data_IF_077125695261
#
_entry.id   IF_077125695261
#
_cell.length_a   1.000
_cell.length_b   1.000
_cell.length_c   1.000
_cell.angle_alpha   90.00
_cell.angle_beta   90.00
_cell.angle_gamma   90.00
#
_symmetry.space_group_name_H-M   'P 1'
#
loop_
_entity.id
_entity.type
_entity.pdbx_description
1 polymer ?
#
# COMPACT_ATOMS: atom_id res chain seq x y z
N UNK A 1 7.70 -4.07 35.34
CA UNK A 1 6.50 -3.37 34.75
C UNK A 1 5.78 -4.07 33.68
N UNK A 2 5.12 -5.10 33.64
CA UNK A 2 4.71 -5.66 32.56
C UNK A 2 3.39 -5.01 31.77
N UNK A 3 3.59 -3.94 30.22
CA UNK A 3 2.86 -3.88 29.21
C UNK A 3 2.53 -4.23 28.84
N UNK A 4 1.08 -4.60 28.99
CA UNK A 4 -0.08 -5.42 28.35
C UNK A 4 -0.23 -5.07 26.56
N UNK A 5 0.49 -5.59 25.87
CA UNK A 5 0.46 -6.07 24.35
C UNK A 5 -1.36 -6.09 24.07
N UNK A 6 -1.60 -4.65 23.58
CA UNK A 6 -3.43 -5.22 22.58
C UNK A 6 -2.74 -5.53 21.84
N UNK A 7 -3.45 -7.00 21.84
CA UNK A 7 -3.29 -8.04 20.30
C UNK A 7 -4.61 -6.87 19.62
N UNK A 8 -4.51 -5.53 18.81
CA UNK A 8 -5.24 -5.71 18.30
C UNK A 8 -5.74 -6.81 16.81
N UNK A 9 -7.08 -6.93 16.84
CA UNK A 9 -6.97 -8.59 15.90
C UNK A 9 -6.72 -7.76 14.59
N UNK A 10 -5.71 -8.48 13.89
CA UNK A 10 -5.67 -8.27 12.44
C UNK A 10 -6.17 -9.55 12.00
N UNK A 11 -7.32 -10.36 12.78
CA UNK A 11 -7.94 -11.07 11.80
C UNK A 11 -9.21 -10.96 11.52
N UNK A 12 -9.95 -9.21 11.90
CA UNK A 12 -10.90 -8.79 11.44
C UNK A 12 -11.23 -8.64 9.96
N UNK A 13 -10.07 -7.76 9.73
CA UNK A 13 -9.64 -7.39 8.49
C UNK A 13 -9.38 -7.81 7.49
N UNK A 14 -8.69 -9.01 7.73
CA UNK A 14 -8.12 -10.21 7.32
C UNK A 14 -9.36 -11.48 6.42
N UNK A 15 -11.11 -11.74 7.57
CA UNK A 15 -11.85 -12.48 7.25
C UNK A 15 -12.73 -11.75 6.16
N UNK A 16 -12.71 -10.10 7.00
CA UNK A 16 -13.77 -9.45 5.93
C UNK A 16 -12.68 -9.22 4.24
N UNK A 17 -12.50 -9.07 3.57
CA UNK A 17 -11.77 -9.09 2.52
C UNK A 17 -11.67 -10.40 1.84
N UNK A 18 -11.16 -11.41 2.37
CA UNK A 18 -11.41 -12.87 1.70
C UNK A 18 -12.78 -13.09 1.91
N UNK A 19 -13.71 -12.66 2.93
CA UNK A 19 -15.57 -13.51 2.29
C UNK A 19 -16.05 -12.17 1.44
N UNK A 20 -15.27 -11.14 0.98
CA UNK A 20 -15.87 -10.06 0.28
C UNK A 20 -15.66 -10.68 -1.51
N UNK A 21 -13.99 -11.31 -1.82
CA UNK A 21 -14.18 -11.70 -2.81
C UNK A 21 -14.64 -13.44 -3.12
N UNK A 22 -14.76 -13.68 -1.57
CA UNK A 22 -15.97 -14.76 -2.17
C UNK A 22 -17.49 -14.62 -2.56
N UNK A 23 -18.17 -13.33 -2.05
CA UNK A 23 -19.51 -13.02 -2.18
C UNK A 23 -19.06 -12.80 -3.38
N UNK A 24 -18.26 -11.87 -3.87
CA UNK A 24 -18.29 -11.22 -5.58
C UNK A 24 -18.88 -12.87 -6.48
N UNK A 25 -17.33 -13.74 -5.47
CA UNK A 25 -17.52 -14.79 -6.86
C UNK A 25 -18.98 -15.44 -7.15
N UNK A 26 -19.49 -16.03 -5.57
CA UNK A 26 -20.57 -16.75 -5.49
C UNK A 26 -22.00 -15.95 -6.41
N UNK A 27 -21.90 -14.37 -5.72
CA UNK A 27 -23.04 -13.57 -6.65
C UNK A 27 -22.60 -14.00 -8.05
N UNK A 28 -21.38 -13.92 -8.58
CA UNK A 28 -21.13 -14.41 -9.78
C UNK A 28 -21.63 -15.65 -10.71
N UNK A 29 -21.27 -16.57 -9.91
CA UNK A 29 -21.81 -17.95 -10.25
C UNK A 29 -23.16 -17.85 -9.67
N UNK A 30 -23.90 -17.32 -8.74
CA UNK A 30 -25.49 -17.45 -8.87
C UNK A 30 -26.40 -16.84 -9.90
N UNK A 31 -25.61 -15.77 -10.15
CA UNK A 31 -26.21 -15.27 -11.57
C UNK A 31 -25.91 -15.64 -12.71
N UNK A 32 -24.98 -16.40 -13.21
CA UNK A 32 -24.59 -17.69 -14.06
C UNK A 32 -25.38 -18.55 -14.39
N UNK A 33 -26.08 -18.91 -12.91
CA UNK A 33 -26.98 -20.45 -12.73
C UNK A 33 -28.40 -20.14 -13.43
N UNK A 34 -28.83 -18.54 -12.73
CA UNK A 34 -30.17 -18.20 -12.72
C UNK A 34 -30.06 -17.59 -14.02
N UNK A 35 -29.19 -17.41 -14.81
CA UNK A 35 -29.86 -16.68 -16.54
C UNK A 35 -29.51 -18.45 -17.09
N UNK A 36 -29.10 -19.53 -16.64
CA UNK A 36 -28.76 -20.52 -17.81
C UNK A 36 -30.37 -20.83 -17.33
N UNK A 37 -30.83 -21.36 -16.18
CA UNK A 37 -32.07 -21.68 -15.77
C UNK A 37 -33.25 -20.79 -16.42
N UNK A 38 -33.01 -19.71 -16.23
CA UNK A 38 -34.23 -18.93 -16.69
C UNK A 38 -34.20 -18.66 -18.15
N UNK A 39 -33.18 -19.40 -19.30
CA UNK A 39 -33.33 -18.93 -20.87
C UNK A 39 -33.64 -20.76 -21.08
N UNK A 40 -33.14 -21.79 -20.24
CA UNK A 40 -33.80 -23.23 -20.28
C UNK A 40 -35.03 -23.03 -20.07
N UNK A 41 -35.74 -22.23 -19.15
CA UNK A 41 -37.10 -22.33 -19.19
C UNK A 41 -37.97 -22.12 -19.98
N UNK A 42 -37.65 -20.66 -20.47
CA UNK A 42 -37.97 -19.77 -21.36
C UNK A 42 -38.10 -20.20 -22.65
N UNK A 43 -36.95 -21.27 -23.23
CA UNK A 43 -37.35 -22.33 -24.61
C UNK A 43 -38.13 -23.12 -24.40
N UNK A 44 -38.55 -23.79 -23.26
CA UNK A 44 -39.18 -24.69 -22.79
C UNK A 44 -40.54 -24.12 -22.61
N UNK A 45 -40.83 -22.95 -22.77
CA UNK A 45 -42.36 -22.30 -22.88
C UNK A 45 -42.76 -22.07 -24.18
N UNK A 46 -41.27 -21.68 -25.23
CA UNK A 46 -41.91 -21.31 -26.26
C UNK A 46 -41.86 -22.54 -27.12
N UNK A 47 -41.40 -23.85 -26.66
CA UNK A 47 -41.39 -24.75 -27.45
C UNK A 47 -43.14 -25.58 -26.88
N UNK A 48 -43.63 -25.45 -25.85
CA UNK A 48 -44.60 -25.80 -24.96
C UNK A 48 -45.93 -24.52 -26.27
N UNK A 49 -46.09 -23.49 -26.28
CA UNK A 49 -46.60 -22.77 -27.11
C UNK A 49 -46.72 -23.09 -28.91
N UNK A 50 -45.57 -22.79 -29.47
CA UNK A 50 -45.42 -23.89 -30.59
C UNK A 50 -46.48 -25.09 -30.43
N UNK A 51 -46.31 -26.08 -30.08
CA UNK A 51 -47.14 -27.00 -29.80
C UNK A 51 -48.63 -26.95 -29.61
N UNK A 52 -49.10 -25.84 -28.90
CA UNK A 52 -50.10 -25.79 -28.59
C UNK A 52 -50.70 -24.69 -29.70
N UNK A 53 -50.50 -24.00 -30.35
CA UNK A 53 -50.24 -23.42 -32.12
C UNK A 53 -50.96 -24.38 -32.84
N UNK A 54 -49.47 -25.71 -33.11
CA UNK A 54 -50.09 -26.66 -33.95
C UNK A 54 -51.63 -27.39 -33.71
N UNK A 55 -51.58 -27.55 -32.13
CA UNK A 55 -53.06 -28.16 -31.96
C UNK A 55 -54.07 -27.47 -32.23
N UNK A 56 -54.10 -25.80 -31.84
CA UNK A 56 -55.31 -25.22 -32.30
C UNK A 56 -55.03 -25.10 -33.72
N UNK A 57 -54.29 -24.98 -34.18
CA UNK A 57 -54.70 -25.11 -36.32
C UNK A 57 -54.87 -26.50 -36.49
N UNK A 58 -54.66 -27.86 -35.78
CA UNK A 58 -55.34 -28.86 -36.67
C UNK A 58 -57.13 -28.61 -36.12
N UNK A 59 -57.31 -28.28 -34.31
CA UNK A 59 -58.42 -27.96 -34.17
C UNK A 59 -59.58 -27.08 -34.92
N UNK A 60 -58.51 -25.85 -35.82
CA UNK A 60 -59.35 -25.12 -36.65
C UNK A 60 -59.70 -25.77 -37.98
N UNK A 61 -59.18 -26.60 -38.38
CA UNK A 61 -59.03 -27.58 -39.66
C UNK A 61 -60.18 -28.64 -39.50
N UNK A 62 -60.09 -29.11 -38.46
CA UNK A 62 -61.41 -29.88 -38.23
C UNK A 62 -62.49 -29.47 -38.12
N UNK A 63 -62.56 -28.22 -37.37
CA UNK A 63 -63.72 -26.83 -37.22
C UNK A 63 -64.13 -26.67 -38.27
N UNK A 64 -63.84 -26.75 -39.44
CA UNK A 64 -63.70 -26.21 -40.61
C UNK A 64 -64.69 -27.17 -41.31
N UNK A 65 -64.06 -29.02 -41.13
CA UNK A 65 -64.20 -29.88 -41.87
C UNK A 65 -65.73 -30.20 -41.48
N UNK A 66 -66.05 -30.09 -39.77
CA UNK A 66 -67.16 -30.54 -39.81
C UNK A 66 -68.42 -29.27 -39.99
N UNK A 67 -68.13 -28.27 -40.66
CA UNK A 67 -69.11 -27.24 -41.00
C UNK A 67 -69.92 -26.69 -39.84
N UNK A 68 -71.16 -26.25 -39.85
CA UNK A 68 -72.11 -26.10 -38.89
C UNK A 68 -71.57 -26.21 -37.48
N UNK A 69 -71.90 -27.96 -37.35
CA UNK A 69 -71.32 -28.77 -35.72
C UNK A 69 -70.01 -27.90 -35.52
N UNK A 70 -68.98 -27.67 -36.28
CA UNK A 70 -67.56 -27.10 -35.61
C UNK A 70 -67.58 -25.57 -35.38
N UNK A 71 -68.41 -24.80 -35.73
CA UNK A 71 -68.59 -23.58 -34.98
C UNK A 71 -68.18 -23.00 -33.64
N UNK A 72 -68.98 -23.87 -33.05
CA UNK A 72 -68.21 -23.51 -31.45
C UNK A 72 -66.38 -23.82 -31.28
N UNK A 73 -66.15 -24.89 -31.99
CA UNK A 73 -64.95 -25.60 -31.40
C UNK A 73 -64.08 -24.60 -32.25
N UNK A 74 -64.26 -23.89 -33.54
CA UNK A 74 -63.70 -22.79 -33.91
C UNK A 74 -62.93 -21.34 -33.16
N UNK A 75 -63.75 -21.12 -32.37
CA UNK A 75 -63.99 -19.79 -31.56
C UNK A 75 -63.25 -20.38 -30.49
N UNK A 76 -63.06 -21.46 -30.15
CA UNK A 76 -61.84 -21.82 -28.70
C UNK A 76 -60.95 -22.07 -28.74
N UNK A 77 -60.55 -22.50 -30.44
CA UNK A 77 -59.16 -23.00 -30.75
C UNK A 77 -58.87 -21.05 -31.83
N UNK A 78 -59.16 -20.57 -31.69
CA UNK A 78 -58.61 -19.18 -31.78
C UNK A 78 -58.36 -18.50 -31.04
N UNK A 79 -59.33 -18.78 -30.03
CA UNK A 79 -58.48 -18.00 -28.68
C UNK A 79 -57.64 -18.76 -27.79
N UNK A 80 -57.09 -20.05 -27.97
CA UNK A 80 -56.06 -20.72 -27.63
C UNK A 80 -55.10 -20.79 -28.44
N UNK A 81 -54.99 -19.66 -29.74
CA UNK A 81 -54.02 -19.15 -30.98
C UNK A 81 -53.86 -18.06 -30.10
N UNK A 82 -54.51 -17.25 -29.60
CA UNK A 82 -54.18 -15.83 -29.30
C UNK A 82 -53.85 -15.91 -27.66
N UNK A 83 -54.00 -16.47 -26.81
CA UNK A 83 -52.90 -16.93 -25.34
C UNK A 83 -52.06 -17.42 -25.86
N UNK A 84 -51.89 -18.52 -26.50
CA UNK A 84 -50.62 -18.93 -26.62
C UNK A 84 -49.28 -17.59 -27.55
N UNK A 85 -50.18 -16.75 -28.59
CA UNK A 85 -49.29 -15.64 -29.42
C UNK A 85 -48.88 -14.65 -27.85
N UNK A 86 -50.01 -14.51 -26.64
CA UNK A 86 -49.35 -13.99 -25.38
C UNK A 86 -48.25 -14.25 -24.65
N UNK A 87 -48.33 -15.07 -24.51
CA UNK A 87 -47.31 -16.31 -23.95
C UNK A 87 -46.07 -16.31 -24.70
N UNK A 88 -45.66 -16.18 -25.89
CA UNK A 88 -44.71 -16.12 -26.64
C UNK A 88 -44.53 -14.58 -26.31
N UNK A 89 -45.05 -13.99 -26.40
CA UNK A 89 -44.89 -12.41 -26.30
C UNK A 89 -44.43 -12.43 -24.93
N UNK A 90 -44.70 -13.03 -23.84
CA UNK A 90 -43.85 -12.50 -22.28
C UNK A 90 -43.11 -13.32 -22.41
N UNK A 91 -43.12 -14.82 -22.62
CA UNK A 91 -41.92 -15.55 -23.08
C UNK A 91 -40.26 -14.72 -23.35
N UNK A 92 -40.42 -14.06 -24.89
CA UNK A 92 -39.34 -13.10 -25.18
C UNK A 92 -39.44 -12.13 -24.74
N UNK A 93 -40.30 -11.38 -23.65
CA UNK A 93 -39.70 -10.04 -23.17
C UNK A 93 -39.38 -10.72 -21.77
N UNK A 94 -39.40 -11.72 -21.46
CA UNK A 94 -38.62 -11.99 -19.86
C UNK A 94 -37.32 -12.64 -20.37
N UNK A 95 -37.17 -12.96 -21.49
CA UNK A 95 -35.64 -13.51 -21.88
C UNK A 95 -34.62 -12.38 -22.21
N UNK A 96 -35.09 -11.34 -22.59
CA UNK A 96 -34.66 -10.55 -23.08
C UNK A 96 -34.48 -8.96 -21.81
N UNK A 97 -35.19 -8.99 -21.14
CA UNK A 97 -35.08 -8.26 -19.25
C UNK A 97 -34.00 -9.30 -18.41
N UNK A 98 -34.31 -10.48 -18.65
CA UNK A 98 -33.58 -11.45 -18.12
C UNK A 98 -31.93 -10.88 -18.29
N UNK A 99 -31.55 -11.13 -19.67
CA UNK A 99 -30.29 -11.18 -20.39
C UNK A 99 -29.60 -9.73 -19.75
N UNK A 100 -30.48 -8.53 -20.15
CA UNK A 100 -30.38 -7.28 -19.81
C UNK A 100 -29.67 -7.33 -18.45
N UNK A 101 -30.74 -7.70 -17.12
CA UNK A 101 -30.04 -7.77 -15.60
C UNK A 101 -28.93 -8.32 -15.58
N UNK A 102 -28.86 -9.70 -15.84
CA UNK A 102 -27.69 -10.29 -15.60
C UNK A 102 -26.27 -9.64 -15.90
N UNK A 103 -26.53 -9.01 -17.09
CA UNK A 103 -25.39 -8.27 -17.74
C UNK A 103 -25.04 -7.36 -16.97
N UNK A 104 -25.98 -6.63 -16.37
CA UNK A 104 -25.92 -5.19 -15.43
C UNK A 104 -25.34 -5.75 -14.62
N UNK A 105 -26.03 -7.01 -14.09
CA UNK A 105 -25.00 -7.38 -12.29
C UNK A 105 -23.82 -7.91 -12.76
N UNK A 106 -23.44 -8.67 -13.62
CA UNK A 106 -22.04 -8.94 -13.99
C UNK A 106 -21.09 -7.84 -14.15
N UNK A 107 -21.85 -6.80 -14.78
CA UNK A 107 -20.52 -5.65 -14.78
C UNK A 107 -20.44 -4.75 -13.56
N UNK A 108 -21.76 -4.55 -12.74
CA UNK A 108 -21.62 -4.00 -11.19
C UNK A 108 -20.84 -4.86 -10.54
N UNK A 109 -20.91 -5.93 -10.04
CA UNK A 109 -20.09 -7.11 -9.63
C UNK A 109 -18.62 -7.23 -9.97
N UNK A 110 -18.20 -6.89 -11.75
CA UNK A 110 -16.66 -6.69 -11.96
C UNK A 110 -16.31 -5.44 -11.50
N UNK A 111 -17.16 -4.33 -11.53
CA UNK A 111 -16.59 -2.99 -11.06
C UNK A 111 -16.65 -2.89 -9.53
N UNK A 112 -17.27 -3.52 -8.66
CA UNK A 112 -17.54 -3.56 -7.17
C UNK A 112 -15.69 -4.42 -6.89
N UNK A 113 -15.38 -5.74 -7.34
CA UNK A 113 -14.43 -6.53 -7.09
C UNK A 113 -13.29 -5.53 -7.18
N UNK A 114 -13.22 -5.28 -8.78
CA UNK A 114 -12.15 -4.30 -9.06
C UNK A 114 -11.64 -2.43 -7.81
N UNK A 115 -12.87 -2.61 -7.58
CA UNK A 115 -12.96 -1.43 -6.29
C UNK A 115 -12.18 -2.06 -5.03
N UNK A 116 -12.80 -2.68 -4.35
CA UNK A 116 -12.33 -3.93 -3.41
C UNK A 116 -10.79 -3.60 -3.20
N UNK A 117 -10.79 -4.55 -4.10
CA UNK A 117 -8.92 -5.16 -4.23
C UNK A 117 -8.45 -3.37 -4.36
N UNK A 118 -8.84 -2.70 -5.36
CA UNK A 118 -7.90 -1.49 -5.44
C UNK A 118 -8.26 -0.49 -3.88
N UNK A 119 -9.07 -0.38 -3.39
CA UNK A 119 -9.39 0.31 -1.49
C UNK A 119 -8.59 -0.72 -1.01
N UNK A 120 -8.26 -1.75 -0.79
CA UNK A 120 -7.51 -3.07 -0.20
C UNK A 120 -5.52 -2.24 -0.21
N UNK A 121 -5.37 -2.64 -1.85
CA UNK A 121 -4.22 -1.71 -1.91
C UNK A 121 -3.69 -0.30 -1.51
N UNK A 122 -4.91 0.49 -1.55
CA UNK A 122 -4.32 1.63 -0.74
C UNK A 122 -3.96 1.35 0.98
N UNK A 123 -5.10 0.67 1.71
CA UNK A 123 -4.83 0.66 2.61
C UNK A 123 -3.27 -0.39 2.90
N UNK A 124 -3.00 -1.14 2.16
CA UNK A 124 -2.11 -1.59 2.57
C UNK A 124 -0.61 -0.78 2.51
N UNK A 125 -1.02 0.07 1.16
CA UNK A 125 0.02 1.28 1.11
C UNK A 125 0.15 1.82 2.20
N UNK A 126 -0.88 2.58 2.92
CA UNK A 126 -0.86 3.46 3.75
C UNK A 126 -0.24 2.98 5.03
N UNK A 127 -0.61 1.41 5.51
CA UNK A 127 0.12 1.06 6.69
C UNK A 127 1.60 0.58 5.94
N UNK A 128 2.04 0.77 5.11
CA UNK A 128 3.36 0.32 4.81
C UNK A 128 3.95 1.41 5.00
N UNK A 129 4.00 2.65 4.58
CA UNK A 129 4.31 4.06 4.71
C UNK A 129 4.29 4.72 5.84
N UNK A 130 2.94 4.12 6.89
CA UNK A 130 3.24 4.76 8.17
C UNK A 130 4.01 3.82 9.26
N UNK A 131 3.88 2.77 8.91
CA UNK A 131 4.90 1.55 10.11
C UNK A 131 6.73 2.67 9.96
N UNK A 132 7.23 2.85 8.44
CA UNK A 132 7.94 3.34 8.63
C UNK A 132 8.12 5.05 8.75
N UNK A 133 7.06 6.01 8.80
CA UNK A 133 6.86 7.45 9.94
C UNK A 133 7.38 6.98 11.14
N UNK A 134 6.21 5.91 11.63
CA UNK A 134 6.42 5.57 13.24
C UNK A 134 7.80 5.70 13.85
N UNK A 135 8.87 4.33 12.84
CA UNK A 135 9.78 4.38 13.29
C UNK A 135 11.31 5.45 12.98
N UNK A 136 10.79 6.01 12.09
CA UNK A 136 11.81 7.08 11.82
C UNK A 136 11.27 8.53 12.78
N UNK A 137 9.79 8.70 13.60
CA UNK A 137 10.08 9.88 14.66
C UNK A 137 11.05 9.12 15.53
N UNK A 138 10.94 8.10 16.21
CA UNK A 138 11.88 8.22 17.60
C UNK A 138 13.39 8.85 17.07
N UNK A 139 13.65 8.00 16.02
CA UNK A 139 15.03 8.65 15.60
C UNK A 139 15.48 10.46 15.74
N UNK A 140 14.34 11.25 15.53
CA UNK A 140 14.36 12.79 15.66
C UNK A 140 14.83 13.16 17.02
N UNK A 141 14.19 12.41 17.98
CA UNK A 141 13.97 12.52 19.49
C UNK A 141 15.03 12.14 19.94
N UNK A 142 16.00 10.94 19.40
CA UNK A 142 17.05 9.91 19.97
C UNK A 142 18.35 11.05 19.52
N UNK A 143 18.38 11.74 18.56
CA UNK A 143 19.21 12.27 17.75
C UNK A 143 19.46 13.60 19.07
N UNK A 144 18.47 14.18 18.85
CA UNK A 144 18.57 15.85 19.97
C UNK A 144 18.58 15.49 21.40
N UNK A 145 18.39 14.19 21.85
CA UNK A 145 18.48 14.18 23.30
C UNK A 145 20.28 13.64 23.44
N UNK A 146 20.95 12.81 22.57
CA UNK A 146 21.96 12.01 22.84
C UNK A 146 23.09 13.45 22.70
N UNK A 147 22.78 14.09 21.57
CA UNK A 147 23.34 15.76 21.34
C UNK A 147 23.63 16.52 22.54
N UNK A 148 22.99 16.13 23.48
CA UNK A 148 23.35 16.65 25.00
C UNK A 148 24.33 15.96 26.04
N UNK A 149 24.37 14.87 25.40
CA UNK A 149 25.25 13.80 26.52
C UNK A 149 26.72 14.93 26.84
N UNK A 150 26.96 14.92 28.00
CA UNK A 150 27.92 15.46 28.66
C UNK A 150 29.71 15.80 27.88
N UNK A 151 29.55 14.31 27.37
CA UNK A 151 31.10 13.83 27.03
C UNK A 151 31.19 13.89 25.55
N UNK A 152 29.65 14.06 25.10
CA UNK A 152 29.70 14.50 23.16
C UNK A 152 29.72 16.14 23.48
N UNK A 153 29.33 16.70 24.27
CA UNK A 153 29.14 18.17 24.82
C UNK A 153 30.93 18.67 24.71
N UNK A 154 31.77 17.85 25.96
CA UNK A 154 32.59 18.44 26.07
C UNK A 154 33.88 18.25 24.95
N UNK A 155 33.56 16.80 24.38
CA UNK A 155 34.35 16.58 23.19
C UNK A 155 34.30 17.45 21.95
N UNK A 156 33.27 18.43 21.80
CA UNK A 156 32.91 18.99 20.38
C UNK A 156 33.39 20.68 20.78
N UNK A 157 33.00 20.87 22.57
CA UNK A 157 34.11 22.11 23.04
C UNK A 157 35.79 22.09 22.91
N UNK A 158 36.56 20.92 23.32
CA UNK A 158 37.51 21.21 23.43
C UNK A 158 37.88 19.43 22.38
N UNK A 159 37.90 19.31 21.12
CA UNK A 159 38.32 18.07 20.75
C UNK A 159 39.77 17.34 20.88
N UNK A 160 39.99 16.35 21.71
CA UNK A 160 41.47 16.30 22.33
C UNK A 160 41.13 14.84 22.35
N UNK A 161 42.44 14.30 22.36
CA UNK A 161 42.26 12.56 21.93
C UNK A 161 41.59 11.83 23.13
N UNK A 162 41.79 12.61 24.44
CA UNK A 162 41.08 11.69 25.66
C UNK A 162 39.54 12.29 25.57
N UNK A 163 38.90 13.11 25.44
CA UNK A 163 37.76 13.82 25.49
C UNK A 163 36.68 12.68 23.81
N UNK A 164 37.81 12.57 22.65
CA UNK A 164 37.92 12.36 21.58
C UNK A 164 37.43 10.49 21.90
N UNK A 165 38.09 10.03 22.97
CA UNK A 165 37.84 8.44 23.25
C UNK A 165 36.81 8.28 24.58
N UNK A 166 36.59 9.31 24.89
CA UNK A 166 35.28 9.19 25.63
C UNK A 166 33.93 9.20 25.40
N UNK A 167 33.94 10.37 24.35
CA UNK A 167 32.78 10.42 23.55
C UNK A 167 32.64 8.98 22.86
N UNK A 168 34.04 8.71 22.36
CA UNK A 168 33.35 7.12 21.57
C UNK A 168 32.88 5.91 22.37
N UNK A 169 33.40 6.18 23.83
CA UNK A 169 33.03 5.01 24.29
C UNK A 169 31.26 5.58 25.12
N UNK A 170 30.75 6.21 24.99
CA UNK A 170 29.56 7.06 25.48
C UNK A 170 28.68 6.72 24.70
N UNK A 171 29.25 7.20 22.95
CA UNK A 171 28.06 6.48 22.03
C UNK A 171 27.83 4.82 21.79
N UNK A 172 29.13 4.56 22.15
CA UNK A 172 29.15 2.84 22.09
C UNK A 172 28.32 1.85 22.76
N UNK A 173 28.20 2.64 24.24
CA UNK A 173 26.83 2.72 24.79
C UNK A 173 25.21 2.75 24.55
N UNK A 174 25.50 3.70 23.98
CA UNK A 174 23.80 3.64 23.39
C UNK A 174 23.97 3.39 22.36
N UNK A 175 24.88 2.61 21.45
CA UNK A 175 24.54 1.69 20.26
C UNK A 175 24.58 -0.12 21.06
N UNK A 176 25.27 -0.21 22.30
CA UNK A 176 24.40 -1.06 22.99
C UNK A 176 23.06 -1.64 23.36
N UNK A 177 22.38 -0.66 23.69
CA UNK A 177 21.21 -0.34 23.80
C UNK A 177 20.42 -0.11 22.91
N UNK A 178 20.34 0.35 21.44
CA UNK A 178 19.97 1.17 20.39
C UNK A 178 20.43 0.38 18.92
N UNK A 179 19.78 -0.97 18.86
CA UNK A 179 20.65 -1.85 17.98
C UNK A 179 20.42 -1.51 16.45
N UNK A 180 19.42 -0.86 15.97
CA UNK A 180 18.58 -0.05 15.07
C UNK A 180 20.05 0.89 14.44
N UNK A 181 21.23 1.41 14.77
CA UNK A 181 21.98 1.94 14.20
C UNK A 181 23.10 1.48 13.74
N UNK A 182 23.68 1.55 12.85
CA UNK A 182 24.64 1.37 12.14
C UNK A 182 26.21 2.10 13.12
N UNK A 183 26.38 3.34 13.45
CA UNK A 183 27.35 3.81 14.11
C UNK A 183 26.50 5.48 14.49
N UNK A 184 26.55 6.22 15.77
CA UNK A 184 26.86 7.62 15.61
C UNK A 184 28.46 8.15 15.74
N UNK A 185 28.73 9.28 14.64
CA UNK A 185 29.47 10.28 14.71
C UNK A 185 29.42 12.01 15.13
N UNK A 186 30.21 12.60 16.29
CA UNK A 186 30.06 13.23 16.42
C UNK A 186 30.85 14.30 15.36
N UNK A 187 30.63 15.55 14.87
CA UNK A 187 31.16 16.13 13.89
C UNK A 187 31.77 17.51 14.15
N UNK A 188 32.39 17.94 13.90
CA UNK A 188 33.33 19.70 14.01
C UNK A 188 32.34 20.43 13.07
N UNK A 189 32.07 21.63 13.46
CA UNK A 189 31.68 22.61 12.59
C UNK A 189 32.01 22.37 10.69
N UNK A 190 33.44 21.98 10.71
CA UNK A 190 34.27 21.99 9.61
C UNK A 190 34.26 20.82 8.64
N UNK A 191 33.37 19.77 9.44
CA UNK A 191 32.99 18.39 9.22
C UNK A 191 33.88 17.47 9.13
N UNK A 192 34.59 17.29 9.89
CA UNK A 192 35.61 16.14 10.84
C UNK A 192 35.27 15.43 11.55
N UNK A 193 34.89 14.36 11.21
CA UNK A 193 34.52 13.12 12.45
C UNK A 193 35.97 13.16 13.75
N UNK A 194 35.18 13.43 14.66
CA UNK A 194 35.74 13.50 15.76
C UNK A 194 35.53 12.19 16.34
N UNK A 195 34.37 11.74 17.15
CA UNK A 195 34.91 10.07 17.58
C UNK A 195 33.24 10.08 16.88
N UNK A 196 33.78 8.54 16.61
CA UNK A 196 32.27 7.27 16.44
C UNK A 196 32.25 6.37 17.41
N UNK A 197 30.72 6.05 18.01
CA UNK A 197 30.25 4.93 18.78
C UNK A 197 30.85 3.63 18.31
N UNK A 198 31.41 3.08 17.40
CA UNK A 198 31.93 1.86 16.55
C UNK A 198 33.51 1.70 15.87
N UNK A 199 34.45 2.52 16.40
CA UNK A 199 36.04 2.75 15.84
C UNK A 199 36.16 1.61 15.35
N UNK A 200 36.40 -0.01 16.05
CA UNK A 200 37.06 -0.96 16.13
C UNK A 200 36.20 -1.76 14.62
N UNK A 201 34.72 -1.01 13.93
CA UNK A 201 34.01 -1.58 13.13
C UNK A 201 34.36 -0.35 12.01
N UNK A 202 34.03 0.87 12.26
CA UNK A 202 34.21 1.71 11.48
C UNK A 202 35.54 3.01 11.54
N UNK A 203 36.36 2.80 10.40
CA UNK A 203 37.52 3.68 10.86
C UNK A 203 37.41 4.87 10.27
N UNK A 204 36.57 5.74 10.92
CA UNK A 204 35.74 7.03 10.01
C UNK A 204 36.44 8.53 10.60
N UNK A 205 37.07 8.23 12.12
CA UNK A 205 37.78 9.71 12.70
C UNK A 205 38.53 10.03 11.80
N UNK A 206 38.51 11.54 11.79
CA UNK A 206 39.24 12.59 10.95
C UNK A 206 39.17 12.39 9.49
N UNK A 207 37.86 12.05 8.92
CA UNK A 207 37.36 11.83 7.76
C UNK A 207 36.50 13.23 7.35
N UNK A 208 36.36 13.42 6.36
CA UNK A 208 35.33 14.84 6.36
C UNK A 208 34.12 14.42 5.51
N UNK A 209 33.04 14.74 6.23
CA UNK A 209 31.47 14.89 5.89
C UNK A 209 31.27 16.16 5.20
N UNK A 210 31.73 17.27 5.18
CA UNK A 210 31.55 18.47 4.77
C UNK A 210 30.82 18.78 3.61
N UNK A 211 31.05 17.67 2.78
CA UNK A 211 30.64 17.53 0.80
C UNK A 211 28.87 16.62 0.92
N UNK A 212 28.77 16.12 2.29
CA UNK A 212 27.62 15.50 2.78
C UNK A 212 26.04 16.55 2.77
N UNK A 213 25.39 16.14 2.09
CA UNK A 213 23.99 17.20 2.00
C UNK A 213 23.13 16.87 3.43
N UNK A 214 23.23 15.97 4.50
CA UNK A 214 22.55 16.16 5.60
C UNK A 214 23.48 16.77 6.47
N UNK A 215 25.09 16.95 6.22
CA UNK A 215 25.68 17.88 7.09
C UNK A 215 25.51 19.15 6.61
N UNK A 216 25.80 19.21 5.55
CA UNK A 216 25.49 20.91 4.80
C UNK A 216 23.93 21.71 5.53
N UNK A 217 23.15 20.66 5.22
CA UNK A 217 21.57 20.89 6.23
C UNK A 217 21.54 21.24 7.56
N UNK A 218 22.24 20.16 8.14
CA UNK A 218 22.18 19.95 9.64
C UNK A 218 22.85 21.23 9.85
N UNK A 219 23.92 22.36 9.62
CA UNK A 219 24.71 23.09 9.69
C UNK A 219 24.20 24.89 10.29
N UNK A 220 22.78 24.43 9.15
CA UNK A 220 21.56 25.56 9.16
C UNK A 220 20.91 25.69 10.27
N UNK A 221 21.17 24.78 11.17
CA UNK A 221 19.54 24.85 12.37
C UNK A 221 19.88 25.10 13.55
N UNK A 222 19.41 26.22 13.82
CA UNK A 222 19.25 27.06 14.88
C UNK A 222 18.89 27.17 16.38
N UNK A 223 18.40 25.77 16.77
CA UNK A 223 18.40 25.35 18.01
C UNK A 223 18.38 24.16 17.98
N UNK A 224 19.18 23.54 18.98
CA UNK A 224 19.17 21.58 19.46
C UNK A 224 18.17 21.30 19.43
N UNK A 225 16.92 21.72 19.62
CA UNK A 225 15.32 21.61 19.30
C UNK A 225 15.60 21.31 17.95
N UNK A 226 15.58 21.42 17.05
CA UNK A 226 16.03 21.38 15.54
C UNK A 226 16.93 19.89 15.16
N UNK A 227 16.30 19.01 13.70
CA UNK A 227 16.85 18.34 13.60
C UNK A 227 16.87 18.02 11.96
N UNK A 228 18.06 17.22 11.36
CA UNK A 228 17.44 17.06 10.30
C UNK A 228 17.48 15.47 9.99
N UNK A 229 16.28 15.49 9.16
CA UNK A 229 16.39 13.65 8.63
C UNK A 229 16.58 13.49 6.86
N UNK A 230 17.72 13.08 7.16
CA UNK A 230 18.73 12.92 6.10
C UNK A 230 17.73 11.67 4.53
N UNK A 231 18.29 12.17 3.60
CA UNK A 231 17.70 11.40 2.01
C UNK A 231 18.39 9.61 2.44
N UNK A 232 17.22 9.29 2.14
CA UNK A 232 18.07 7.39 2.16
C UNK A 232 19.27 7.55 1.19
N UNK A 233 20.81 7.09 1.20
CA UNK A 233 21.27 6.84 0.31
C UNK A 233 22.39 5.74 0.99
N UNK A 234 23.32 5.10 0.02
CA UNK A 234 24.66 4.05 0.46
C UNK A 234 25.76 5.38 0.97
N UNK A 235 26.03 4.09 2.14
CA UNK A 235 27.23 5.32 2.78
C UNK A 235 28.45 4.56 2.44
N UNK A 236 29.66 4.92 1.83
CA UNK A 236 31.13 3.80 1.83
C UNK A 236 31.52 3.42 2.70
N UNK A 237 31.41 4.68 3.98
CA UNK A 237 32.51 4.62 4.99
C UNK A 237 31.50 3.18 6.20
N UNK A 238 30.42 3.17 5.89
CA UNK A 238 29.47 2.10 6.84
C UNK A 238 29.49 0.53 5.76
N UNK A 239 30.30 0.51 5.13
CA UNK A 239 30.78 -0.89 4.02
C UNK A 239 29.46 -0.67 2.72
N UNK A 240 28.87 0.36 2.88
CA UNK A 240 27.88 0.88 1.63
C UNK A 240 26.45 0.16 1.35
N UNK A 241 26.54 0.47 2.99
CA UNK A 241 24.83 -0.05 3.67
C UNK A 241 23.99 1.43 3.33
N UNK A 242 22.97 1.07 2.90
CA UNK A 242 21.75 2.21 3.00
C UNK A 242 21.44 2.74 4.61
N UNK A 243 21.23 3.94 4.46
CA UNK A 243 21.30 4.65 5.60
C UNK A 243 20.41 5.74 5.13
N UNK A 244 19.56 6.18 6.79
CA UNK A 244 19.27 7.47 6.90
C UNK A 244 19.79 8.02 7.83
N UNK A 245 20.17 8.84 7.59
CA UNK A 245 20.91 9.57 8.68
C UNK A 245 20.25 10.93 8.94
N UNK A 246 20.06 11.11 10.91
CA UNK A 246 19.66 11.73 11.38
C UNK A 246 20.66 12.95 11.78
N UNK A 247 20.82 14.00 12.35
CA UNK A 247 21.51 14.93 12.90
C UNK A 247 20.53 16.07 13.69
N UNK A 248 21.34 16.41 14.63
CA UNK A 248 21.01 17.63 15.56
C UNK A 248 22.45 18.42 15.67
N UNK A 249 22.44 19.25 16.19
CA UNK A 249 23.52 20.70 16.57
C UNK A 249 23.92 20.14 18.35
N UNK A 250 25.02 19.71 18.09
CA UNK A 250 26.15 19.40 19.68
C UNK A 250 25.88 21.53 20.07
N UNK A 251 25.49 21.84 20.99
CA UNK A 251 25.53 23.01 21.67
C UNK A 251 26.08 23.47 22.78
N UNK A 252 27.08 24.43 23.05
CA UNK A 252 27.56 24.72 24.74
C UNK A 252 26.60 24.37 25.59
N UNK A 253 27.35 24.02 26.93
CA UNK A 253 26.55 23.21 28.15
C UNK A 253 25.25 22.50 28.20
N UNK A 254 25.34 21.62 26.50
CA UNK A 254 23.83 21.09 26.28
C UNK A 254 22.93 21.50 26.17
N UNK A 255 22.65 23.22 26.10
CA UNK A 255 21.56 23.92 26.11
C UNK A 255 20.78 23.68 24.65
N UNK A 256 20.17 23.83 24.10
CA UNK A 256 19.52 24.00 22.94
C UNK A 256 19.19 25.70 22.30
N UNK A 257 19.67 26.56 23.42
CA UNK A 257 19.74 28.07 22.76
C UNK A 257 21.39 28.04 23.15
N UNK A 258 22.26 27.37 23.08
CA UNK A 258 23.37 27.44 23.31
C UNK A 258 24.67 27.73 22.13
N UNK A 259 25.42 28.38 22.00
CA UNK A 259 26.43 28.30 20.78
C UNK A 259 26.51 26.97 20.05
N UNK A 260 26.70 26.40 18.64
CA UNK A 260 26.96 25.62 17.86
C UNK A 260 28.31 25.46 18.53
N UNK A 261 28.59 24.11 18.39
CA UNK A 261 29.91 23.13 18.75
C UNK A 261 30.24 22.32 17.44
N UNK A 262 28.97 21.53 17.26
CA UNK A 262 29.56 20.68 16.34
C UNK A 262 27.75 20.17 15.92
N UNK A 263 27.81 18.87 15.18
CA UNK A 263 27.00 17.91 14.76
C UNK A 263 26.88 16.54 14.95
N UNK A 264 25.89 15.82 15.85
CA UNK A 264 26.02 14.75 15.94
C UNK A 264 24.90 13.97 15.15
N UNK A 265 25.30 12.89 14.14
CA UNK A 265 25.16 12.59 13.01
C UNK A 265 24.48 10.81 13.76
N UNK A 266 23.28 10.27 13.56
CA UNK A 266 23.11 8.80 13.54
C UNK A 266 22.90 8.10 12.47
N UNK A 267 23.72 7.43 12.04
CA UNK A 267 23.03 6.43 10.73
C UNK A 267 22.37 5.00 10.83
N UNK A 268 21.14 5.55 11.00
CA UNK A 268 19.96 4.52 11.13
C UNK A 268 20.35 2.88 9.93
N UNK A 269 20.31 2.22 10.67
CA UNK A 269 20.29 0.64 9.21
C UNK A 269 18.82 1.28 8.52
N UNK A 270 18.69 2.00 7.76
CA UNK A 270 17.69 1.81 6.50
C UNK A 270 17.13 0.32 6.05
N UNK A 271 17.98 -0.24 5.58
CA UNK A 271 17.89 -1.64 4.61
C UNK A 271 17.14 -3.10 5.46
N UNK A 272 17.40 -2.98 6.78
CA UNK A 272 17.12 -3.86 7.25
C UNK A 272 15.13 -3.72 8.11
N UNK A 273 15.27 -2.51 8.48
CA UNK A 273 13.52 -2.27 8.60
C UNK A 273 12.94 -2.17 7.59
N UNK A 274 13.64 -1.04 6.47
CA UNK A 274 12.20 -1.28 5.07
C UNK A 274 12.21 -2.55 4.30
N UNK A 275 13.12 -3.12 4.74
CA UNK A 275 12.78 -5.03 3.89
C UNK A 275 12.07 -5.36 4.95
N UNK A 276 11.65 -5.57 6.06
CA UNK A 276 10.77 -5.88 6.79
C UNK A 276 9.60 -5.25 6.64
N UNK A 277 9.39 -4.24 6.27
CA UNK A 277 8.17 -3.32 6.27
C UNK A 277 7.67 -4.31 4.98
N UNK A 278 8.33 -3.65 3.69
CA UNK A 278 7.89 -4.25 2.42
C UNK A 278 6.97 -5.74 2.38
N UNK A 279 8.57 -7.01 2.89
CA UNK A 279 8.15 -8.02 2.88
C UNK A 279 6.87 -8.56 4.08
N UNK A 280 6.61 -7.39 4.85
CA UNK A 280 5.67 -8.29 6.14
C UNK A 280 3.95 -7.68 5.22
N UNK A 281 4.26 -6.88 4.53
CA UNK A 281 2.94 -6.61 3.80
C UNK A 281 1.88 -8.06 3.47
N UNK A 282 0.97 -8.18 3.98
CA UNK A 282 0.08 -9.85 3.45
C UNK A 282 -0.68 -9.41 2.22
N UNK A 283 -0.51 -9.92 1.66
CA UNK A 283 -0.66 -9.81 -0.04
C UNK A 283 -1.29 -11.37 -0.42
N UNK A 284 -2.22 -11.34 -1.42
CA UNK A 284 -2.70 -12.66 -1.45
C UNK A 284 -1.30 -13.38 -2.02
N UNK A 285 -1.38 -14.55 -2.03
CA UNK A 285 0.33 -15.65 -2.63
C UNK A 285 -0.47 -15.83 -4.07
N UNK A 286 -1.66 -15.56 -4.65
CA UNK A 286 -1.85 -15.36 -5.78
C UNK A 286 -1.98 -14.35 -7.20
N UNK A 287 -1.88 -13.22 -6.28
CA UNK A 287 -1.04 -11.59 -6.41
C UNK A 287 0.64 -11.84 -6.92
N UNK A 288 0.58 -11.36 -8.10
CA UNK A 288 2.03 -11.26 -7.95
C UNK A 288 2.11 -9.84 -7.70
N UNK A 289 2.66 -9.48 -6.62
CA UNK A 289 2.81 -8.17 -5.80
C UNK A 289 3.90 -7.77 -5.68
N UNK A 290 3.88 -6.35 -5.95
CA UNK A 290 5.80 -5.87 -5.78
C UNK A 290 4.81 -4.57 -5.28
N UNK A 291 5.97 -4.91 -3.64
CA UNK A 291 5.49 -3.40 -2.40
C UNK A 291 6.53 -2.91 -2.45
N UNK A 292 6.61 -1.30 -2.68
CA UNK A 292 7.46 -0.39 -2.52
C UNK A 292 7.10 0.60 -1.70
N UNK A 293 8.36 1.21 -1.16
CA UNK A 293 8.32 2.66 -0.57
C UNK A 293 9.59 3.47 -1.23
N UNK A 294 8.56 4.59 -1.34
CA UNK A 294 8.55 5.58 -2.46
C UNK A 294 9.44 6.74 -1.76
N UNK A 295 10.30 7.38 -2.34
CA UNK A 295 11.04 9.06 -1.87
C UNK A 295 9.91 10.14 -2.69
N UNK A 296 9.68 11.42 -1.80
CA UNK A 296 9.45 12.62 -2.47
C UNK A 296 9.68 12.95 -4.29
N UNK A 297 10.66 12.41 -4.71
CA UNK A 297 10.87 12.10 -5.74
C UNK A 297 10.64 10.72 -6.66
N UNK A 298 9.84 9.91 -6.08
CA UNK A 298 9.34 8.55 -6.72
C UNK A 298 10.47 7.39 -6.98
N UNK A 299 11.25 7.50 -6.28
CA UNK A 299 12.73 7.01 -6.30
C UNK A 299 12.88 5.81 -5.27
N UNK A 300 12.90 4.44 -5.80
CA UNK A 300 12.64 3.24 -4.75
C UNK A 300 13.74 3.57 -3.59
N UNK A 301 13.01 3.63 -2.45
CA UNK A 301 14.11 3.46 -0.77
C UNK A 301 13.64 1.98 -0.79
N UNK A 302 12.41 1.95 -1.22
CA UNK A 302 12.52 -0.17 -0.46
C UNK A 302 11.66 -0.67 -1.93
N UNK A 303 12.14 -2.17 -1.91
CA UNK A 303 11.27 -2.79 -2.49
C UNK A 303 11.03 -4.24 -1.46
N UNK A 304 10.03 -4.99 -2.05
CA UNK A 304 9.56 -6.59 -1.79
C UNK A 304 10.46 -7.42 -2.59
N UNK A 305 10.94 -7.30 -3.97
CA UNK A 305 11.89 -8.21 -4.26
C UNK A 305 13.22 -7.75 -4.52
N UNK A 306 13.88 -6.30 -3.37
CA UNK A 306 15.06 -6.30 -3.33
C UNK A 306 15.49 -5.57 -4.58
N UNK A 307 14.60 -5.23 -5.73
CA UNK A 307 15.05 -4.79 -7.72
C UNK A 307 14.96 -3.21 -7.18
N UNK A 308 15.59 -2.45 -8.08
CA UNK A 308 15.74 -0.93 -8.34
C UNK A 308 16.05 -0.29 -6.97
N UNK A 309 16.85 -0.76 -5.96
CA UNK A 309 16.89 -0.20 -4.39
C UNK A 309 17.57 1.25 -4.71
N UNK A 310 17.34 2.41 -4.78
CA UNK A 310 18.25 3.78 -4.82
C UNK A 310 18.98 3.91 -6.52
N UNK A 311 17.93 3.31 -7.11
CA UNK A 311 18.36 3.75 -8.41
C UNK A 311 17.35 3.96 -9.61
N UNK A 312 16.08 2.80 -9.07
CA UNK A 312 14.53 3.39 -9.95
C UNK A 312 14.31 4.24 -9.99
N UNK A 313 13.43 5.07 -10.41
CA UNK A 313 12.63 5.82 -9.92
C UNK A 313 11.46 5.60 -10.75
N UNK A 314 10.20 4.91 -9.83
CA UNK A 314 8.76 4.69 -10.21
C UNK A 314 8.35 5.39 -10.89
N UNK A 315 7.34 5.78 -11.49
CA UNK A 315 6.65 6.55 -12.37
C UNK A 315 4.97 6.60 -12.39
N UNK A 316 5.43 6.68 -10.68
CA UNK A 316 4.01 7.10 -9.99
C UNK A 316 2.81 8.24 -10.61
N UNK A 317 1.70 7.70 -11.03
CA UNK A 317 1.09 8.96 -11.05
C UNK A 317 0.00 9.36 -10.15
N UNK A 318 0.08 10.48 -9.35
CA UNK A 318 -0.70 10.73 -8.57
C UNK A 318 -2.01 11.37 -8.74
N UNK A 319 -1.89 12.25 -9.88
CA UNK A 319 -3.01 13.39 -10.21
C UNK A 319 -3.67 14.29 -9.37
N UNK A 320 -2.63 14.62 -8.33
CA UNK A 320 -2.59 15.74 -7.18
C UNK A 320 -3.60 15.01 -6.05
N UNK A 321 -3.64 13.56 -6.20
CA UNK A 321 -4.21 12.78 -5.11
C UNK A 321 -3.23 12.21 -4.01
N UNK A 322 -3.67 12.25 -2.46
CA UNK A 322 -2.99 12.11 -1.61
C UNK A 322 -2.40 10.53 -1.68
N UNK A 323 -3.72 9.49 -2.18
CA UNK A 323 -3.84 8.44 -2.34
C UNK A 323 -5.11 7.99 -3.29
N UNK A 324 -4.45 6.67 -3.72
CA UNK A 324 -5.41 6.26 -4.95
C UNK A 324 -4.84 5.18 -5.62
N UNK A 325 -5.78 4.59 -6.37
CA UNK A 325 -5.32 3.19 -7.72
C UNK A 325 -5.92 3.71 -8.77
N UNK A 326 -5.21 3.10 -9.71
CA UNK A 326 -5.16 3.08 -11.30
C UNK A 326 -4.54 2.18 -11.94
N UNK A 327 -4.67 1.77 -13.24
CA UNK A 327 -4.19 0.95 -13.71
C UNK A 327 -3.14 1.16 -14.44
N UNK A 328 -1.95 0.52 -14.68
CA UNK A 328 -0.64 1.08 -15.57
C UNK A 328 -0.92 0.75 -17.01
N UNK A 329 0.31 0.80 -17.49
CA UNK A 329 0.21 0.58 -19.37
C UNK A 329 0.19 -1.63 -19.22
N UNK A 330 0.73 -1.93 -18.48
CA UNK A 330 1.01 -3.62 -18.43
C UNK A 330 -0.19 -4.26 -17.28
N UNK A 331 -1.84 -3.47 -17.70
CA UNK A 331 -3.17 -3.86 -16.91
C UNK A 331 -2.49 -3.91 -15.28
N UNK A 332 -1.12 -3.67 -15.13
CA UNK A 332 -1.15 -4.14 -13.47
C UNK A 332 -1.63 -3.12 -12.49
N UNK A 333 -2.83 -3.37 -11.20
CA UNK A 333 -3.38 -2.59 -10.61
C UNK A 333 -2.10 -2.28 -9.46
N UNK A 334 -2.17 -0.51 -9.63
CA UNK A 334 -1.46 0.01 -8.39
C UNK A 334 -2.27 0.98 -7.48
N UNK A 335 -2.12 0.58 -6.26
CA UNK A 335 -2.32 0.96 -5.11
C UNK A 335 -1.37 2.44 -4.76
N UNK A 336 -1.76 3.78 -3.91
CA UNK A 336 -0.72 4.18 -3.59
C UNK A 336 -1.20 5.06 -2.31
N UNK A 337 -0.60 5.64 -1.54
CA UNK A 337 -0.71 6.45 -0.10
C UNK A 337 0.43 7.20 0.10
N UNK A 338 0.38 8.47 -0.01
CA UNK A 338 1.66 9.19 0.77
C UNK A 338 1.32 9.35 2.00
N UNK A 339 2.33 9.56 2.54
CA UNK A 339 2.82 9.38 4.25
C UNK A 339 1.87 10.53 5.01
N UNK A 340 0.59 10.26 6.13
CA UNK A 340 0.08 10.98 6.86
C UNK A 340 1.15 12.11 7.50
N UNK A 341 2.53 11.40 7.84
CA UNK A 341 3.17 12.15 8.94
C UNK A 341 3.03 10.91 10.23
N UNK A 342 3.44 11.20 11.10
CA UNK A 342 3.25 10.63 12.97
C UNK A 342 3.85 11.81 13.72
N UNK A 343 2.76 12.44 14.71
CA UNK A 343 2.83 13.16 16.12
C UNK A 343 3.57 14.34 15.00
N UNK A 344 4.75 15.05 15.77
CA UNK A 344 5.42 16.14 14.85
C UNK A 344 6.07 15.93 13.98
N UNK A 345 6.17 14.48 13.66
CA UNK A 345 6.89 14.12 12.29
C UNK A 345 6.24 14.34 10.91
N UNK A 346 6.58 15.41 10.18
CA UNK A 346 5.23 15.57 9.05
C UNK A 346 5.75 14.53 7.67
N UNK A 347 7.18 13.60 8.26
CA UNK A 347 7.08 12.92 7.00
C UNK A 347 8.09 13.17 6.17
N UNK A 348 8.76 12.44 5.06
CA UNK A 348 9.33 12.88 4.29
C UNK A 348 8.91 13.14 2.64
N UNK A 349 7.75 13.12 3.03
CA UNK A 349 7.18 13.05 1.46
C UNK A 349 6.75 11.93 0.81
N UNK A 350 6.97 10.75 1.75
CA UNK A 350 7.30 9.53 0.88
C UNK A 350 5.86 9.02 0.50
N UNK A 351 6.18 7.96 -0.17
CA UNK A 351 4.56 7.16 -0.70
C UNK A 351 5.15 5.83 -0.42
N UNK A 352 3.99 5.21 0.16
CA UNK A 352 3.92 3.52 -0.28
C UNK A 352 3.22 3.19 -1.44
N UNK A 353 3.42 1.99 -1.85
CA UNK A 353 3.13 1.80 -3.53
C UNK A 353 3.29 0.11 -3.18
N UNK A 354 2.00 -0.35 -3.67
CA UNK A 354 1.64 -2.05 -4.29
C UNK A 354 1.73 -1.97 -5.71
N UNK A 355 2.09 -2.72 -6.42
CA UNK A 355 1.81 -2.94 -7.68
C UNK A 355 1.27 -4.51 -7.92
N UNK A 356 0.34 -4.75 -8.24
CA UNK A 356 -0.36 -6.41 -8.06
C UNK A 356 -0.88 -6.42 -9.80
N UNK A 357 -0.50 -7.72 -9.95
CA UNK A 357 -0.69 -8.27 -10.81
C UNK A 357 -1.57 -9.49 -10.67
N UNK A 358 -3.10 -9.08 -11.30
CA UNK A 358 -3.91 -10.35 -11.64
C UNK A 358 -3.08 -11.77 -12.29
N UNK A 359 -2.73 -12.59 -12.32
CA UNK A 359 -2.63 -13.80 -13.30
C UNK A 359 -3.79 -14.72 -13.79
#
# INVERSE_FOLDING_TARGET
MQTAVIRRDGSADQVASADHDDISALVARLTSEVNEIACGKTKSIQKITSQMKILALNALIESARAGKQGAGFAIVAQEVRNVGAQIEEIARDLESQLTKRTGELISSIGSMTERSRGDRLVDLSLNAVELIDRNLYERTCDVRWWATDSAVVDCAAKPDAASASYAGERLAVILGAYTVYLDLWLCGLDGTILANGRPGRFGVVGSSVAGCDWFKEALRLRSGDDYVAGNVERMPQLGNAQVATYCASVRSDGRSTGAPLGILAIHFDWEAQARAIVQGVRLDPQDNARVLLLDSRFRVIAASDGSGLLEERFPLKVAGQRSGTYRDASGAMVGFHLTPGYETYRGLGWYGVIVSRAE
#
